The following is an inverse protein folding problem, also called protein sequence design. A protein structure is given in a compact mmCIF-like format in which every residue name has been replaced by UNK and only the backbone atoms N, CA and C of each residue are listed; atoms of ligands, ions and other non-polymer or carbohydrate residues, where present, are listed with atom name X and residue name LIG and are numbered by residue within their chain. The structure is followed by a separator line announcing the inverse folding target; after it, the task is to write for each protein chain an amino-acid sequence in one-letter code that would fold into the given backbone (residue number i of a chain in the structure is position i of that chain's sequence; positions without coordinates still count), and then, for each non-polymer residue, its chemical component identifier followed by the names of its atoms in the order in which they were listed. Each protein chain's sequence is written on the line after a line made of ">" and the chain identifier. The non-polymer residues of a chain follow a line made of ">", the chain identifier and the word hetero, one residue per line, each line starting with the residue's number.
data_IF_480059279514
#
_entry.id   IF_480059279514
#
_cell.length_a   1.000
_cell.length_b   1.000
_cell.length_c   1.000
_cell.angle_alpha   90.00
_cell.angle_beta   90.00
_cell.angle_gamma   90.00
#
_symmetry.space_group_name_H-M   'P 1'
#
loop_
_entity.id
_entity.type
_entity.pdbx_description
1 polymer ?
#
# COMPACT_ATOMS: atom_id res chain seq x y z
N UNK A 1 -76.16 11.42 50.85
CA UNK A 1 -75.08 11.49 49.96
C UNK A 1 -73.99 10.95 49.46
N UNK A 2 -74.24 10.35 48.37
CA UNK A 2 -72.98 9.83 47.64
C UNK A 2 -72.76 9.73 46.14
N UNK A 3 -72.55 11.01 46.06
CA UNK A 3 -72.09 11.35 44.35
C UNK A 3 -70.86 11.64 44.18
N UNK A 4 -69.57 12.04 44.87
CA UNK A 4 -68.85 11.67 44.55
C UNK A 4 -67.70 9.74 43.98
N UNK A 5 -68.79 9.17 43.90
CA UNK A 5 -68.27 7.96 43.17
C UNK A 5 -68.50 7.74 42.07
N UNK A 6 -69.35 8.46 41.25
CA UNK A 6 -69.79 8.07 39.86
C UNK A 6 -69.69 8.85 39.07
N UNK A 7 -68.70 10.17 39.17
CA UNK A 7 -67.73 11.50 38.14
C UNK A 7 -66.75 10.35 37.45
N UNK A 8 -65.99 9.73 38.24
CA UNK A 8 -64.68 9.57 37.58
C UNK A 8 -65.03 8.32 36.72
N UNK A 9 -66.05 7.38 36.73
CA UNK A 9 -66.23 6.42 35.54
C UNK A 9 -66.79 6.85 34.21
N UNK A 10 -67.50 7.77 34.55
CA UNK A 10 -68.05 8.61 33.41
C UNK A 10 -66.94 9.26 32.40
N UNK A 11 -65.82 9.18 32.99
CA UNK A 11 -65.07 10.03 32.27
C UNK A 11 -64.06 9.48 31.82
N UNK A 12 -64.23 8.06 32.19
CA UNK A 12 -63.33 7.09 31.44
C UNK A 12 -63.81 6.41 29.80
N UNK A 13 -65.28 6.36 30.39
CA UNK A 13 -65.73 6.07 28.72
C UNK A 13 -65.87 7.06 27.85
N UNK A 14 -65.90 8.17 28.60
CA UNK A 14 -65.86 8.94 26.63
C UNK A 14 -64.31 9.43 26.57
N UNK A 15 -63.36 9.17 27.13
CA UNK A 15 -62.27 9.20 26.40
C UNK A 15 -61.54 7.75 25.75
N UNK A 16 -62.68 6.70 26.21
CA UNK A 16 -62.28 5.59 25.09
C UNK A 16 -63.26 5.39 24.06
N UNK A 17 -64.29 6.29 23.48
CA UNK A 17 -65.17 6.56 22.61
C UNK A 17 -64.57 7.52 21.48
N UNK A 18 -63.53 8.78 22.11
CA UNK A 18 -62.45 9.83 21.19
C UNK A 18 -61.46 8.81 20.61
N UNK A 19 -60.88 7.53 20.87
CA UNK A 19 -60.02 7.52 20.54
C UNK A 19 -60.49 6.26 20.00
N UNK A 20 -61.30 5.97 19.64
CA UNK A 20 -61.80 4.24 19.05
C UNK A 20 -62.11 4.57 17.40
N UNK A 21 -62.08 6.05 17.09
CA UNK A 21 -63.21 6.51 15.60
C UNK A 21 -61.88 6.11 14.72
N UNK A 22 -61.31 5.14 13.86
CA UNK A 22 -60.73 5.30 12.68
C UNK A 22 -60.65 3.27 12.03
N UNK A 23 -61.66 2.71 12.16
CA UNK A 23 -61.15 1.55 11.52
C UNK A 23 -62.33 1.09 10.92
N UNK A 24 -62.50 1.94 9.79
CA UNK A 24 -63.93 1.96 9.23
C UNK A 24 -63.74 2.39 7.21
N UNK A 25 -62.61 2.30 6.70
CA UNK A 25 -62.90 3.22 5.45
C UNK A 25 -61.03 2.80 4.68
N UNK A 26 -61.36 1.51 4.92
CA UNK A 26 -60.46 0.89 3.53
C UNK A 26 -61.27 -0.46 2.93
N UNK A 27 -61.97 0.33 2.01
CA UNK A 27 -62.33 -1.26 0.51
C UNK A 27 -62.84 -0.17 -0.66
N UNK A 28 -63.64 0.79 -0.59
CA UNK A 28 -64.24 1.18 -1.65
C UNK A 28 -63.38 2.08 -2.70
N UNK A 29 -62.67 1.94 -2.97
CA UNK A 29 -62.19 2.42 -4.44
C UNK A 29 -60.92 1.16 -5.35
N UNK A 30 -61.81 0.30 -6.05
CA UNK A 30 -61.16 -0.22 -6.61
C UNK A 30 -61.68 -0.01 -8.44
N UNK A 31 -61.06 0.67 -9.22
CA UNK A 31 -61.25 1.45 -10.66
C UNK A 31 -61.50 -0.11 -10.76
N UNK A 32 -62.98 -0.38 -11.86
CA UNK A 32 -63.72 -1.67 -12.27
C UNK A 32 -62.94 -1.54 -13.41
N UNK A 33 -62.26 -0.93 -14.18
CA UNK A 33 -60.96 -1.41 -15.22
C UNK A 33 -59.69 -1.24 -14.88
N UNK A 34 -59.23 -1.52 -13.43
CA UNK A 34 -58.10 -1.84 -12.96
C UNK A 34 -57.69 -3.36 -13.21
N UNK A 35 -56.79 -3.54 -14.51
CA UNK A 35 -56.39 -4.85 -15.05
C UNK A 35 -55.49 -5.39 -13.49
N UNK A 36 -56.20 -6.84 -13.27
CA UNK A 36 -55.81 -7.56 -11.92
C UNK A 36 -54.14 -7.66 -11.92
N UNK A 37 -53.49 -8.13 -10.87
CA UNK A 37 -52.50 -7.91 -10.50
C UNK A 37 -51.42 -8.80 -11.99
N UNK A 38 -52.21 -10.45 -12.06
CA UNK A 38 -51.02 -11.12 -13.21
C UNK A 38 -50.99 -10.92 -14.58
N UNK A 39 -51.73 -9.84 -14.91
CA UNK A 39 -51.57 -9.02 -16.40
C UNK A 39 -51.07 -7.43 -16.26
N UNK A 40 -50.26 -7.07 -15.02
CA UNK A 40 -49.44 -6.05 -15.09
C UNK A 40 -48.11 -6.67 -15.40
N UNK A 41 -47.63 -6.27 -16.42
CA UNK A 41 -46.63 -6.33 -17.22
C UNK A 41 -45.37 -5.76 -16.20
N UNK A 42 -44.56 -6.64 -15.41
CA UNK A 42 -44.01 -5.67 -14.09
C UNK A 42 -42.80 -4.73 -15.07
N UNK A 43 -43.14 -3.50 -14.84
CA UNK A 43 -42.31 -2.11 -15.29
C UNK A 43 -41.21 -2.59 -14.63
N UNK A 44 -39.50 -2.15 -15.64
CA UNK A 44 -38.36 -2.83 -14.54
C UNK A 44 -38.58 -1.52 -13.73
N UNK A 45 -38.25 -1.59 -11.96
CA UNK A 45 -38.56 -1.19 -11.14
C UNK A 45 -37.14 -0.52 -11.39
N UNK A 46 -37.18 0.93 -12.06
CA UNK A 46 -36.10 1.65 -11.00
C UNK A 46 -35.45 1.39 -9.67
N UNK A 47 -34.60 0.56 -9.39
CA UNK A 47 -33.87 0.45 -8.35
C UNK A 47 -32.88 1.18 -8.58
N UNK A 48 -32.62 2.52 -8.12
CA UNK A 48 -31.91 3.64 -7.94
C UNK A 48 -30.81 2.79 -7.37
N UNK A 49 -29.85 2.11 -7.96
CA UNK A 49 -28.71 1.55 -7.79
C UNK A 49 -27.98 3.04 -7.46
N UNK A 50 -27.87 2.82 -6.03
CA UNK A 50 -26.86 3.96 -5.73
C UNK A 50 -26.02 3.50 -6.18
N UNK A 51 -24.93 4.32 -7.28
CA UNK A 51 -23.65 4.16 -7.94
C UNK A 51 -22.96 4.00 -6.77
N UNK A 52 -22.07 2.73 -6.48
CA UNK A 52 -21.48 2.41 -5.72
C UNK A 52 -20.45 3.36 -6.55
N UNK A 53 -19.79 4.38 -5.67
CA UNK A 53 -18.60 5.03 -5.75
C UNK A 53 -17.48 3.72 -6.23
N UNK A 54 -16.92 3.72 -7.19
CA UNK A 54 -16.39 2.95 -7.49
C UNK A 54 -14.77 2.62 -6.19
N UNK A 55 -14.90 1.88 -5.83
CA UNK A 55 -13.16 1.85 -4.90
C UNK A 55 -12.23 1.92 -5.77
N UNK A 56 -11.75 3.52 -5.10
CA UNK A 56 -10.58 3.96 -5.80
C UNK A 56 -9.59 2.42 -5.76
N UNK A 57 -8.79 2.05 -6.93
CA UNK A 57 -7.83 0.89 -6.61
C UNK A 57 -6.67 1.78 -6.21
N UNK A 58 -6.73 1.19 -5.16
CA UNK A 58 -5.34 1.49 -4.32
C UNK A 58 -3.92 1.39 -5.09
N UNK A 59 -3.80 2.88 -5.10
CA UNK A 59 -2.39 2.92 -6.41
C UNK A 59 -1.56 2.23 -5.67
N UNK A 60 -0.60 0.96 -5.67
CA UNK A 60 0.81 0.33 -4.93
C UNK A 60 1.59 0.66 -5.82
N UNK A 61 1.76 1.73 -6.82
CA UNK A 61 2.94 2.41 -7.26
C UNK A 61 3.42 2.91 -6.37
N UNK A 62 5.09 3.41 -6.77
CA UNK A 62 5.75 3.59 -5.60
C UNK A 62 5.41 5.09 -5.03
N UNK A 63 5.42 5.42 -3.77
CA UNK A 63 5.44 6.44 -3.54
C UNK A 63 5.94 7.78 -4.34
N UNK A 64 5.60 8.87 -4.05
CA UNK A 64 6.46 10.63 -4.80
C UNK A 64 8.01 10.77 -4.03
N UNK A 65 8.89 11.18 -4.48
CA UNK A 65 10.20 11.72 -3.84
C UNK A 65 9.85 11.90 -2.33
N UNK A 66 9.13 13.44 -2.51
CA UNK A 66 9.02 14.04 -1.61
C UNK A 66 8.36 13.05 -0.07
N UNK A 67 7.83 12.41 -0.28
CA UNK A 67 7.21 11.38 0.51
C UNK A 67 8.48 10.43 1.15
N UNK A 68 9.06 10.16 0.20
CA UNK A 68 10.60 9.14 0.71
C UNK A 68 11.68 9.68 1.28
N UNK A 69 11.76 10.89 1.00
CA UNK A 69 12.57 12.39 1.91
C UNK A 69 12.03 12.41 3.41
N UNK A 70 10.50 12.50 3.26
CA UNK A 70 10.60 12.67 4.65
C UNK A 70 10.07 11.67 5.70
N UNK A 71 9.99 10.34 4.83
CA UNK A 71 10.41 8.98 5.39
C UNK A 71 11.85 8.53 6.26
N UNK A 72 12.89 8.93 5.66
CA UNK A 72 13.95 8.98 5.36
C UNK A 72 14.38 9.77 6.87
N UNK A 73 13.87 11.20 6.64
CA UNK A 73 14.30 11.99 7.88
C UNK A 73 13.60 11.40 9.31
N UNK A 74 12.38 10.85 9.18
CA UNK A 74 11.97 10.40 10.29
C UNK A 74 12.89 8.50 10.72
N UNK A 75 13.21 8.30 9.80
CA UNK A 75 13.94 6.87 10.14
C UNK A 75 15.42 7.51 10.29
N UNK A 76 15.89 8.39 10.16
CA UNK A 76 17.44 9.26 10.70
C UNK A 76 16.88 9.86 12.09
N UNK A 77 16.04 10.37 12.67
CA UNK A 77 15.70 10.93 13.90
C UNK A 77 15.41 10.01 14.55
N UNK A 78 14.41 8.63 14.16
CA UNK A 78 14.64 7.44 14.83
C UNK A 78 15.75 6.66 15.25
N UNK A 79 16.65 6.66 14.06
CA UNK A 79 17.79 5.58 14.37
C UNK A 79 19.24 6.58 14.98
N UNK A 80 18.80 7.93 15.42
CA UNK A 80 19.89 8.60 16.66
C UNK A 80 19.07 8.29 17.96
N UNK A 81 17.68 8.80 18.20
CA UNK A 81 17.12 8.44 19.06
C UNK A 81 17.67 7.15 20.14
N UNK A 82 17.42 5.89 18.94
CA UNK A 82 17.79 4.78 19.28
C UNK A 82 19.25 4.13 19.47
N UNK A 83 20.04 5.44 19.26
CA UNK A 83 21.59 4.90 18.89
C UNK A 83 22.28 3.91 17.78
N UNK A 84 20.89 3.54 16.85
CA UNK A 84 21.59 2.59 15.99
C UNK A 84 21.83 3.70 14.67
N UNK A 85 22.98 3.12 13.46
CA UNK A 85 23.89 3.67 12.87
C UNK A 85 22.85 4.19 12.25
N UNK A 86 22.95 5.07 11.20
CA UNK A 86 22.47 6.71 10.65
C UNK A 86 21.98 5.58 9.51
N UNK A 87 20.62 5.64 8.60
CA UNK A 87 20.44 5.14 7.51
C UNK A 87 21.38 5.93 6.22
N UNK A 88 21.83 5.35 4.70
CA UNK A 88 21.94 6.08 3.88
C UNK A 88 21.47 6.58 3.22
N UNK A 89 21.63 7.93 2.88
CA UNK A 89 20.66 8.46 1.53
C UNK A 89 19.86 7.94 0.86
N UNK A 90 21.23 6.96 0.36
CA UNK A 90 20.30 5.68 -0.98
C UNK A 90 18.86 5.14 -0.19
N UNK A 91 18.91 5.21 0.88
CA UNK A 91 17.05 4.60 1.08
C UNK A 91 16.14 5.11 0.78
N UNK A 92 16.11 6.58 0.22
CA UNK A 92 15.25 7.56 -0.15
C UNK A 92 14.92 6.98 -1.77
N UNK A 93 16.11 6.01 -2.44
CA UNK A 93 16.21 6.26 -4.22
C UNK A 93 15.33 5.10 -4.76
N UNK A 94 14.72 4.39 -5.35
CA UNK A 94 14.38 3.57 -5.70
C UNK A 94 15.71 2.61 -6.75
N UNK A 95 15.13 1.18 -6.62
CA UNK A 95 16.48 0.75 -7.94
C UNK A 95 16.14 1.14 -9.10
N UNK A 96 14.69 1.45 -9.54
CA UNK A 96 14.34 1.87 -10.85
C UNK A 96 14.71 3.23 -11.39
N UNK A 97 15.19 3.98 -10.53
CA UNK A 97 15.86 5.49 -10.42
C UNK A 97 16.92 5.60 -10.69
N UNK A 98 17.97 4.36 -10.41
CA UNK A 98 19.25 4.27 -10.69
C UNK A 98 19.60 3.66 -11.77
N UNK A 99 20.18 4.89 -12.48
CA UNK A 99 21.39 4.42 -13.86
C UNK A 99 23.03 4.29 -13.02
N UNK A 100 23.25 2.84 -14.06
CA UNK A 100 24.77 2.87 -14.15
C UNK A 100 25.69 3.09 -14.24
N UNK A 101 26.50 4.24 -14.07
CA UNK A 101 27.27 4.56 -14.98
C UNK A 101 28.84 4.00 -14.99
N UNK A 102 28.94 3.11 -13.77
CA UNK A 102 30.01 2.69 -13.51
C UNK A 102 30.53 1.65 -12.85
N UNK A 103 31.09 0.59 -12.94
CA UNK A 103 32.10 -0.72 -12.06
C UNK A 103 33.20 -0.87 -11.98
N UNK A 104 33.93 -0.59 -10.45
CA UNK A 104 34.77 -0.92 -10.14
C UNK A 104 35.29 -1.47 -9.29
N UNK A 105 36.68 -1.89 -8.94
CA UNK A 105 36.81 -2.65 -7.52
C UNK A 105 37.78 -1.48 -6.89
N UNK A 106 37.48 -2.04 -5.37
CA UNK A 106 37.68 -1.04 -4.38
C UNK A 106 38.36 -2.21 -3.55
N UNK A 107 39.46 -1.74 -2.66
CA UNK A 107 40.17 -2.42 -1.36
C UNK A 107 39.23 -3.29 -0.68
N UNK A 108 38.16 -2.97 -0.47
CA UNK A 108 36.65 -3.97 0.01
C UNK A 108 36.17 -4.40 -0.94
N UNK A 109 35.94 -4.53 -2.10
CA UNK A 109 35.83 -5.97 -3.32
C UNK A 109 34.84 -4.79 -4.08
N UNK A 110 33.98 -4.84 -4.96
CA UNK A 110 33.42 -4.40 -6.24
C UNK A 110 32.63 -3.28 -5.66
N UNK A 111 32.33 -2.13 -6.08
CA UNK A 111 31.53 -1.00 -5.82
C UNK A 111 31.16 -0.72 -7.68
N UNK A 112 29.98 0.04 -7.53
CA UNK A 112 29.90 0.74 -8.32
C UNK A 112 29.48 1.85 -8.24
N UNK A 113 29.71 3.06 -9.60
CA UNK A 113 28.44 4.33 -9.57
C UNK A 113 27.84 4.51 -9.59
N UNK A 114 26.45 4.89 -9.16
CA UNK A 114 25.06 5.14 -9.80
C UNK A 114 24.93 6.43 -10.25
N UNK A 115 23.98 7.06 -10.84
CA UNK A 115 22.95 7.93 -10.87
C UNK A 115 22.01 7.86 -10.72
N UNK A 116 20.95 9.00 -9.90
CA UNK A 116 20.03 9.21 -9.68
C UNK A 116 19.14 9.96 -10.38
N UNK A 117 18.38 9.44 -10.72
CA UNK A 117 16.82 10.20 -11.89
C UNK A 117 15.48 10.25 -10.25
N UNK A 118 15.50 11.87 -10.19
CA UNK A 118 15.27 12.63 -11.13
C UNK A 118 16.67 13.84 -10.50
N UNK A 119 16.89 13.25 -9.43
CA UNK A 119 18.48 14.17 -8.46
C UNK A 119 19.19 14.45 -9.24
N UNK A 120 20.00 14.20 -10.12
CA UNK A 120 21.39 13.57 -10.95
C UNK A 120 22.23 13.74 -9.74
N UNK A 121 22.08 13.31 -8.62
CA UNK A 121 23.02 12.89 -7.44
C UNK A 121 24.19 11.34 -8.06
N UNK A 122 25.16 11.55 -7.78
CA UNK A 122 25.99 10.14 -8.68
C UNK A 122 26.42 9.84 -7.20
N UNK A 123 26.28 8.97 -6.76
CA UNK A 123 26.83 7.74 -5.50
C UNK A 123 27.83 6.43 -5.80
N UNK A 124 28.82 6.27 -5.19
CA UNK A 124 29.22 5.15 -5.00
C UNK A 124 28.63 4.40 -4.09
N UNK A 125 28.08 3.21 -4.44
CA UNK A 125 27.27 2.24 -3.96
C UNK A 125 28.15 0.46 -3.65
N UNK A 126 27.95 -0.12 -2.58
CA UNK A 126 28.80 -1.14 -2.07
C UNK A 126 27.10 -2.00 -2.02
N UNK A 127 28.36 -3.84 -2.13
CA UNK A 127 27.21 -4.82 -2.17
C UNK A 127 26.63 -4.52 -0.32
N UNK A 128 25.54 -5.03 -0.41
CA UNK A 128 24.46 -4.84 0.94
C UNK A 128 24.06 -3.60 1.45
N UNK A 129 24.15 -2.61 0.29
CA UNK A 129 22.85 -1.23 0.28
C UNK A 129 21.63 -1.09 0.26
N UNK A 130 21.22 -0.57 1.11
CA UNK A 130 19.63 -0.30 0.89
C UNK A 130 19.21 0.71 0.46
N UNK A 131 17.93 0.63 -0.69
CA UNK A 131 17.35 1.50 -1.19
C UNK A 131 15.31 1.38 -0.76
N UNK A 132 14.75 2.13 -1.15
CA UNK A 132 13.54 2.02 -0.51
C UNK A 132 12.67 0.68 -1.05
N UNK A 133 12.69 0.50 -1.98
CA UNK A 133 12.55 -0.96 -2.32
C UNK A 133 13.08 -1.74 -2.87
N UNK A 134 14.52 -1.86 -2.58
CA UNK A 134 15.21 -2.82 -2.66
C UNK A 134 16.52 -3.23 -1.92
N UNK A 135 17.11 -3.87 -2.35
CA UNK A 135 18.62 -4.17 -1.86
C UNK A 135 20.02 -4.60 -2.58
N UNK A 136 20.90 -3.89 -2.68
CA UNK A 136 21.93 -4.38 -3.77
C UNK A 136 22.73 -5.43 -3.01
N UNK A 137 22.68 -7.18 -3.80
CA UNK A 137 23.18 -8.14 -3.54
C UNK A 137 24.67 -7.82 -3.85
N UNK A 138 24.58 -8.25 -4.76
CA UNK A 138 26.12 -8.24 -5.46
C UNK A 138 26.14 -6.82 -6.54
N UNK A 139 27.57 -6.52 -6.60
CA UNK A 139 28.10 -5.60 -7.91
C UNK A 139 29.15 -7.04 -8.88
N UNK A 140 28.30 -7.04 -10.20
CA UNK A 140 28.90 -7.69 -10.79
C UNK A 140 30.02 -6.64 -11.83
N UNK A 141 30.67 -7.28 -12.84
CA UNK A 141 31.93 -6.40 -14.22
C UNK A 141 30.65 -5.97 -14.64
N UNK A 142 29.92 -6.30 -15.43
CA UNK A 142 28.97 -5.57 -16.30
C UNK A 142 27.70 -5.42 -15.94
N UNK A 143 27.27 -5.77 -14.97
CA UNK A 143 25.83 -5.22 -13.89
C UNK A 143 25.47 -5.88 -12.70
N UNK A 144 24.92 -4.62 -12.18
CA UNK A 144 24.30 -5.12 -10.58
C UNK A 144 22.96 -6.13 -10.47
N UNK A 145 23.18 -6.78 -9.59
CA UNK A 145 22.05 -7.69 -8.69
C UNK A 145 21.38 -7.31 -7.87
N UNK A 146 20.20 -6.53 -8.19
CA UNK A 146 19.30 -5.81 -6.70
C UNK A 146 17.79 -7.26 -6.53
N UNK A 147 17.50 -6.76 -4.78
CA UNK A 147 16.66 -7.59 -4.70
C UNK A 147 15.51 -6.53 -4.32
N UNK A 148 14.51 -6.32 -5.40
CA UNK A 148 13.38 -5.67 -5.11
C UNK A 148 12.26 -6.21 -4.69
N UNK A 149 11.61 -5.27 -4.04
CA UNK A 149 10.28 -5.70 -3.01
C UNK A 149 9.30 -4.62 -3.38
N UNK A 150 8.15 -5.30 -4.23
CA UNK A 150 6.84 -4.07 -4.29
C UNK A 150 5.85 -4.91 -3.80
N UNK A 151 5.23 -4.00 -3.55
CA UNK A 151 3.69 -3.98 -2.98
C UNK A 151 2.48 -4.13 -3.90
N UNK A 152 1.72 -5.73 -3.75
CA UNK A 152 0.94 -5.87 -5.20
C UNK A 152 -0.23 -5.99 -4.56
N UNK A 153 -0.23 -5.86 -3.01
CA UNK A 153 -2.14 -5.64 -2.24
C UNK A 153 -1.34 -5.12 -0.84
N UNK A 154 -2.12 -5.04 0.20
CA UNK A 154 -2.41 -4.96 1.56
C UNK A 154 -1.79 -6.17 1.73
N UNK A 155 -0.36 -5.79 2.44
CA UNK A 155 0.24 -7.13 3.17
C UNK A 155 0.81 -7.93 2.47
N UNK A 156 0.66 -8.12 0.94
CA UNK A 156 1.38 -9.04 -0.04
C UNK A 156 2.68 -8.33 -1.18
N UNK A 157 3.63 -9.01 -0.60
CA UNK A 157 4.91 -8.50 -0.86
C UNK A 157 5.44 -9.50 -2.01
N UNK A 158 5.50 -8.60 -3.39
CA UNK A 158 7.14 -9.79 -4.42
C UNK A 158 8.18 -9.52 -4.49
N UNK A 159 8.91 -10.25 -3.99
CA UNK A 159 10.47 -10.21 -3.96
C UNK A 159 10.93 -10.56 -5.23
N UNK A 160 11.36 -9.88 -6.08
CA UNK A 160 11.88 -9.86 -7.44
C UNK A 160 13.54 -9.80 -7.22
N UNK A 161 13.99 -10.46 -8.22
CA UNK A 161 16.11 -10.24 -8.52
C UNK A 161 15.96 -9.45 -9.98
N UNK A 162 16.14 -8.16 -9.73
CA UNK A 162 16.57 -7.14 -11.11
C UNK A 162 17.91 -6.72 -10.98
N UNK A 163 18.40 -7.10 -12.11
CA UNK A 163 19.16 -6.89 -13.14
C UNK A 163 19.16 -5.81 -13.68
N UNK A 164 20.79 -4.71 -13.27
CA UNK A 164 20.67 -3.42 -14.37
C UNK A 164 21.97 -3.68 -14.47
N UNK A 165 22.09 -3.34 -15.95
CA UNK A 165 23.17 -3.21 -16.68
C UNK A 165 24.32 -1.77 -16.74
N UNK A 166 25.26 -2.38 -17.13
CA UNK A 166 26.26 -0.62 -17.14
C UNK A 166 26.04 -0.10 -18.28
N UNK A 167 25.54 1.18 -18.00
CA UNK A 167 24.94 2.06 -19.22
C UNK A 167 26.36 2.17 -20.05
N UNK A 168 26.06 1.62 -21.19
CA UNK A 168 27.10 2.01 -22.51
C UNK A 168 26.95 3.62 -22.96
N UNK A 169 27.50 4.34 -22.80
CA UNK A 169 27.98 5.45 -23.47
C UNK A 169 27.81 5.47 -24.72
N UNK A 170 27.18 5.90 -26.11
CA UNK A 170 27.35 5.70 -26.88
C UNK A 170 28.39 6.70 -27.53
N UNK A 171 29.13 6.54 -28.98
CA UNK A 171 30.05 7.13 -28.99
C UNK A 171 29.71 8.97 -29.58
N UNK A 172 28.66 9.14 -29.60
CA UNK A 172 27.86 10.50 -29.53
C UNK A 172 27.98 11.25 -28.24
N UNK A 173 27.09 10.25 -27.00
CA UNK A 173 27.30 11.13 -26.00
C UNK A 173 29.01 11.44 -25.18
N UNK A 174 30.19 10.55 -25.84
CA UNK A 174 31.41 10.49 -25.20
C UNK A 174 31.98 11.53 -26.08
N UNK A 175 31.54 12.22 -27.61
CA UNK A 175 32.55 13.23 -27.96
C UNK A 175 31.67 14.31 -27.58
N UNK A 176 30.71 14.77 -27.12
CA UNK A 176 29.72 15.53 -26.90
C UNK A 176 30.06 16.05 -25.56
N UNK A 177 31.15 15.50 -24.75
CA UNK A 177 31.51 15.83 -23.46
C UNK A 177 30.34 16.31 -21.92
N UNK A 178 30.66 16.00 -20.66
CA UNK A 178 29.70 16.46 -19.82
C UNK A 178 30.27 17.58 -19.16
N UNK A 179 30.58 18.12 -19.98
CA UNK A 179 30.37 19.96 -19.63
C UNK A 179 29.50 20.52 -19.30
N UNK A 180 29.50 21.59 -18.60
CA UNK A 180 27.59 22.07 -18.18
C UNK A 180 27.41 23.08 -19.45
N UNK A 181 27.06 22.89 -20.50
CA UNK A 181 26.85 24.17 -21.66
C UNK A 181 25.65 24.88 -20.97
N UNK A 182 25.97 25.86 -20.61
CA UNK A 182 25.08 27.03 -20.20
C UNK A 182 24.75 27.50 -21.25
N UNK A 183 23.96 26.83 -22.13
CA UNK A 183 23.30 27.38 -23.18
C UNK A 183 22.00 27.70 -22.46
N UNK A 184 21.99 29.54 -22.50
CA UNK A 184 21.00 30.46 -23.13
C UNK A 184 18.94 29.73 -22.51
N UNK A 185 18.57 30.40 -21.38
CA UNK A 185 17.70 30.29 -21.01
C UNK A 185 17.06 31.92 -21.46
N UNK A 186 16.01 32.35 -22.54
CA UNK A 186 15.43 33.42 -22.75
C UNK A 186 14.00 32.72 -22.18
N UNK A 187 13.37 33.72 -21.33
CA UNK A 187 12.37 33.13 -20.73
C UNK A 187 10.94 33.44 -21.83
N UNK A 188 10.23 32.71 -21.63
CA UNK A 188 8.59 32.18 -21.92
C UNK A 188 7.79 32.18 -21.30
N UNK A 189 6.91 32.99 -20.88
CA UNK A 189 5.79 32.58 -19.97
C UNK A 189 4.65 32.10 -19.96
N UNK A 190 4.17 31.18 -19.33
CA UNK A 190 2.49 30.61 -19.99
C UNK A 190 2.16 30.07 -18.73
N UNK A 191 1.56 30.80 -18.18
CA UNK A 191 -0.07 30.42 -17.68
C UNK A 191 0.06 29.07 -16.48
N UNK A 192 -0.59 29.39 -15.81
CA UNK A 192 -0.44 29.07 -14.15
C UNK A 192 -1.59 27.61 -14.57
N UNK A 193 -1.22 26.29 -14.41
CA UNK A 193 -2.20 25.72 -13.45
C UNK A 193 -1.84 25.11 -11.93
N UNK A 194 -3.19 25.59 -11.01
CA UNK A 194 -3.54 25.89 -9.65
C UNK A 194 -3.22 24.29 -9.02
N UNK A 195 -2.15 24.22 -8.00
CA UNK A 195 -2.22 23.31 -7.36
C UNK A 195 -3.13 22.73 -6.42
N UNK A 196 -3.93 21.19 -6.92
CA UNK A 196 -4.62 20.61 -5.85
C UNK A 196 -3.87 20.11 -4.35
N UNK A 197 -4.86 20.36 -3.56
CA UNK A 197 -4.72 20.51 -2.18
C UNK A 197 -4.03 19.06 -1.82
N UNK A 198 -3.01 18.74 -0.63
CA UNK A 198 -2.38 17.58 -0.23
C UNK A 198 -3.45 17.29 0.54
N UNK A 199 -3.56 15.78 0.17
CA UNK A 199 -4.27 14.83 0.64
C UNK A 199 -3.27 14.75 2.04
N UNK A 200 -4.02 14.32 2.98
CA UNK A 200 -3.71 13.90 4.58
C UNK A 200 -2.21 13.06 4.35
N UNK A 201 -1.06 12.68 5.28
CA UNK A 201 -0.25 11.78 5.50
C UNK A 201 -0.93 10.18 6.04
N UNK A 202 -0.76 9.37 5.12
CA UNK A 202 -0.67 8.32 5.95
C UNK A 202 0.43 7.81 5.92
N UNK A 203 0.70 7.01 6.85
CA UNK A 203 2.18 6.59 7.85
C UNK A 203 2.93 6.02 6.69
N UNK A 204 3.62 6.38 5.86
CA UNK A 204 4.20 5.32 4.42
C UNK A 204 5.49 4.71 5.72
N UNK A 205 5.25 3.63 5.01
CA UNK A 205 6.21 2.90 5.29
C UNK A 205 7.53 1.81 4.23
N UNK A 206 8.90 2.29 3.87
CA UNK A 206 9.26 1.20 3.34
C UNK A 206 9.08 -0.16 2.94
N UNK A 207 8.39 -0.55 1.75
CA UNK A 207 7.92 -1.80 1.73
C UNK A 207 9.14 -3.09 2.15
N UNK A 208 10.40 -2.83 2.02
CA UNK A 208 11.46 -3.65 2.69
C UNK A 208 11.10 -3.40 4.39
N UNK A 209 11.61 -2.33 4.52
CA UNK A 209 11.33 -2.51 6.40
C UNK A 209 9.61 -2.94 6.59
N UNK A 210 8.64 -2.87 6.16
CA UNK A 210 7.14 -3.32 6.43
C UNK A 210 7.90 -4.81 6.05
N UNK A 211 8.58 -5.20 5.16
CA UNK A 211 8.30 -7.23 5.33
C UNK A 211 9.54 -7.44 5.76
N UNK A 212 10.17 -6.65 6.42
CA UNK A 212 11.65 -6.80 7.57
C UNK A 212 10.78 -6.61 8.73
N UNK A 213 10.06 -6.11 8.96
CA UNK A 213 9.19 -5.68 10.22
C UNK A 213 8.17 -6.06 10.81
N UNK A 214 7.57 -7.18 9.96
CA UNK A 214 6.53 -8.08 9.97
C UNK A 214 7.02 -8.91 11.03
N UNK A 215 6.16 -9.23 11.90
CA UNK A 215 6.97 -10.60 12.66
C UNK A 215 6.40 -11.81 11.64
N UNK A 216 7.68 -12.63 11.67
CA UNK A 216 7.74 -13.95 10.83
C UNK A 216 6.50 -14.81 11.27
N UNK A 217 5.49 -15.14 10.81
CA UNK A 217 4.65 -15.81 11.84
C UNK A 217 4.78 -17.25 12.46
N UNK A 218 5.12 -17.26 13.61
CA UNK A 218 5.78 -17.91 14.68
C UNK A 218 5.60 -19.25 13.58
N UNK A 219 6.72 -19.94 13.19
CA UNK A 219 6.72 -21.61 13.55
C UNK A 219 6.20 -21.90 14.59
N UNK A 220 5.05 -22.57 14.74
CA UNK A 220 4.80 -23.60 15.97
C UNK A 220 6.14 -23.72 16.17
N UNK A 221 6.83 -23.69 17.72
CA UNK A 221 7.38 -24.38 18.08
C UNK A 221 7.28 -25.18 18.42
N UNK A 222 8.31 -26.45 17.87
CA UNK A 222 7.96 -27.63 18.25
C UNK A 222 8.78 -28.26 19.32
N UNK A 223 8.17 -28.35 20.35
CA UNK A 223 8.92 -29.06 21.47
C UNK A 223 9.24 -29.70 21.67
N UNK A 224 10.63 -29.77 22.27
CA UNK A 224 11.47 -30.90 22.48
C UNK A 224 11.13 -32.01 22.85
N UNK A 225 12.07 -33.22 22.37
CA UNK A 225 12.48 -34.52 22.37
C UNK A 225 11.37 -35.36 23.22
N UNK A 226 10.65 -36.61 22.51
CA UNK A 226 10.23 -37.76 22.96
C UNK A 226 11.06 -38.79 22.41
N UNK A 227 12.07 -39.41 23.14
CA UNK A 227 12.79 -40.29 22.57
C UNK A 227 12.00 -41.68 23.13
N UNK A 228 11.58 -42.19 21.57
CA UNK A 228 10.98 -43.63 20.91
C UNK A 228 12.16 -44.68 20.43
N UNK A 229 12.79 -45.22 21.79
CA UNK A 229 13.45 -45.90 21.55
C UNK A 229 13.07 -47.46 20.81
N UNK A 230 13.58 -47.24 19.61
CA UNK A 230 13.82 -48.61 19.02
C UNK A 230 15.26 -49.10 19.23
N UNK A 231 14.60 -50.58 19.41
CA UNK A 231 15.94 -51.49 19.50
C UNK A 231 16.23 -51.88 18.55
N UNK A 232 17.52 -51.34 17.62
CA UNK A 232 18.22 -52.21 17.03
C UNK A 232 18.85 -53.48 17.55
N UNK A 233 18.47 -54.46 16.88
CA UNK A 233 19.18 -55.86 16.55
C UNK A 233 19.90 -56.31 16.32
N UNK A 234 21.56 -56.49 17.06
CA UNK A 234 22.64 -56.60 16.84
C UNK A 234 22.53 -57.95 16.77
N UNK A 235 22.68 -58.55 14.90
CA UNK A 235 23.14 -59.92 14.48
C UNK A 235 24.85 -60.42 15.00
N UNK A 236 24.41 -61.17 16.24
CA UNK A 236 25.62 -61.62 16.65
C UNK A 236 26.00 -62.70 15.70
N UNK A 237 26.66 -63.31 15.40
CA UNK A 237 27.62 -64.41 14.60
C UNK A 237 28.78 -64.63 15.20
N UNK A 238 28.74 -65.70 15.93
CA UNK A 238 30.10 -66.31 16.63
C UNK A 238 30.41 -67.84 16.54
N UNK A 239 30.59 -68.22 15.07
CA UNK A 239 31.86 -68.94 15.03
C UNK A 239 32.52 -69.07 13.94
#
# INVERSE_FOLDING_TARGET
>A
MSFKKSIGLAAMAVALIILGGDLASVSAQRDPFAKPSFMRQREPSRQSSSAAKPKTAADFGPPSIEARIDYYKRLRENAVASGQPVPKVTSVLLVNELNVNGVFKTPRGWAAMVEATPIKLSYTIYPGEKFFDGQLVAVEENRLVFRRVTKTAAKKFVASVEYKPLQQYSMKAQIEGTAPSQASAKPQVAAGEKPAAPAAPTPIVSPLDEMNSLPAEKEPEAKPSKASKRPVKVAKNRK
#
